data_IF_189794355183
#
_entry.id   IF_189794355183
#
_cell.length_a   1.000
_cell.length_b   1.000
_cell.length_c   1.000
_cell.angle_alpha   90.00
_cell.angle_beta   90.00
_cell.angle_gamma   90.00
#
_symmetry.space_group_name_H-M   'P 1'
#
loop_
_entity.id
_entity.type
_entity.pdbx_description
1 polymer ?
#
# COMPACT_ATOMS: atom_id res chain seq x y z
N UNK A 1 -1.18 -10.43 -7.87
CA UNK A 1 -2.67 -9.95 -6.99
C UNK A 1 -3.73 -10.27 -6.76
N UNK A 2 -4.52 -11.14 -5.42
CA UNK A 2 -5.91 -11.85 -5.28
C UNK A 2 -6.43 -10.34 -6.05
N UNK A 3 -7.58 -10.91 -5.84
CA UNK A 3 -9.12 -9.87 -6.52
C UNK A 3 -9.27 -8.89 -4.90
N UNK A 4 -9.00 -7.75 -5.58
CA UNK A 4 -8.45 -6.61 -5.00
C UNK A 4 -10.62 -6.05 -4.08
N UNK A 5 -10.42 -6.49 -2.46
CA UNK A 5 -11.87 -5.97 -2.36
C UNK A 5 -12.45 -5.01 -2.84
N UNK A 6 -14.15 -5.15 -3.01
CA UNK A 6 -14.96 -4.35 -3.88
C UNK A 6 -15.08 -2.93 -3.37
N UNK A 7 -14.64 -2.87 -2.34
CA UNK A 7 -14.62 -1.90 -1.30
C UNK A 7 -13.71 -0.88 -1.48
N UNK A 8 -12.27 -1.08 -1.86
CA UNK A 8 -10.98 -1.02 -2.43
C UNK A 8 -10.96 -0.84 -3.77
N UNK A 9 -11.87 -0.99 -4.64
CA UNK A 9 -12.18 -0.81 -6.22
C UNK A 9 -11.35 0.90 -6.47
N UNK A 10 -11.85 1.93 -5.69
CA UNK A 10 -11.50 2.94 -5.88
C UNK A 10 -9.88 3.19 -5.85
N UNK A 11 -9.24 2.38 -5.10
CA UNK A 11 -7.71 2.74 -4.67
C UNK A 11 -6.99 1.40 -5.70
N UNK A 12 -7.25 0.85 -7.01
CA UNK A 12 -6.99 0.25 -8.15
C UNK A 12 -5.98 0.94 -8.97
N UNK A 13 -6.17 2.41 -9.00
CA UNK A 13 -5.24 3.51 -9.51
C UNK A 13 -4.31 4.07 -8.94
N UNK A 14 -3.92 4.04 -7.78
CA UNK A 14 -2.62 4.48 -7.02
C UNK A 14 -1.83 3.04 -6.36
N UNK A 15 -2.65 1.93 -6.12
CA UNK A 15 -2.02 0.31 -6.56
C UNK A 15 -0.88 0.56 -7.89
N UNK A 16 -2.08 0.99 -8.76
CA UNK A 16 -0.82 0.75 -9.94
C UNK A 16 -0.03 1.73 -10.58
N UNK A 17 -0.31 2.65 -9.84
CA UNK A 17 0.79 4.31 -9.54
C UNK A 17 2.44 3.67 -9.30
N UNK A 18 1.85 3.43 -7.46
CA UNK A 18 3.13 2.62 -6.83
C UNK A 18 3.68 1.50 -7.54
N UNK A 19 2.77 0.39 -8.20
CA UNK A 19 3.41 -0.79 -9.25
C UNK A 19 4.88 -0.06 -10.56
N UNK A 20 4.25 1.01 -11.09
CA UNK A 20 4.68 1.46 -12.08
C UNK A 20 6.15 2.28 -11.51
N UNK A 21 6.04 2.78 -11.00
CA UNK A 21 6.89 3.83 -9.89
C UNK A 21 7.89 2.90 -8.94
N UNK A 22 7.85 1.42 -8.48
CA UNK A 22 8.31 0.54 -8.36
C UNK A 22 10.17 0.51 -8.69
N UNK A 23 10.70 0.44 -8.05
CA UNK A 23 12.46 0.73 -8.65
C UNK A 23 12.91 1.72 -9.22
N UNK A 24 12.18 2.63 -9.50
CA UNK A 24 12.25 4.49 -10.55
C UNK A 24 12.15 5.30 -9.82
N UNK A 25 11.35 5.48 -8.24
CA UNK A 25 10.80 6.67 -7.37
C UNK A 25 10.16 5.82 -6.40
N UNK A 26 10.82 5.82 -5.65
CA UNK A 26 10.78 5.09 -4.09
C UNK A 26 9.83 5.96 -3.09
N UNK A 27 9.93 7.52 -3.49
CA UNK A 27 8.84 8.26 -2.77
C UNK A 27 7.82 8.29 -3.32
N UNK A 28 7.26 8.21 -4.52
CA UNK A 28 6.36 7.69 -5.27
C UNK A 28 5.38 7.09 -4.88
N UNK A 29 6.20 5.73 -4.87
CA UNK A 29 6.25 4.45 -4.44
C UNK A 29 5.09 4.22 -3.09
N UNK A 30 6.01 4.59 -2.21
CA UNK A 30 5.93 5.05 -0.58
C UNK A 30 4.41 5.88 -0.78
N UNK A 31 4.32 7.11 -1.02
CA UNK A 31 3.21 7.72 -0.67
C UNK A 31 1.77 7.24 -1.32
N UNK A 32 2.13 6.80 -2.67
CA UNK A 32 1.16 6.00 -2.87
C UNK A 32 0.55 4.84 -1.79
N UNK A 33 1.09 4.07 -1.63
CA UNK A 33 1.07 2.99 -1.06
C UNK A 33 0.46 3.23 0.30
N UNK A 34 1.05 4.20 1.08
CA UNK A 34 0.86 4.89 2.31
C UNK A 34 -0.80 5.67 2.23
N UNK A 35 -1.06 6.50 1.04
CA UNK A 35 -2.57 6.93 0.78
C UNK A 35 -3.68 5.80 0.38
N UNK A 36 -3.16 4.46 -0.22
CA UNK A 36 -3.75 3.09 -0.42
C UNK A 36 -4.28 2.25 1.62
N UNK A 37 -2.97 2.57 2.18
CA UNK A 37 -3.32 1.96 3.37
C UNK A 37 -4.30 2.76 4.23
N UNK A 38 -4.24 4.26 4.23
CA UNK A 38 -4.98 5.21 4.87
C UNK A 38 -6.57 5.24 4.80
N UNK A 39 -6.77 4.84 3.37
CA UNK A 39 -8.15 4.69 2.78
C UNK A 39 -8.76 3.37 2.91
N UNK A 40 -7.44 2.43 3.13
CA UNK A 40 -8.37 0.81 2.90
C UNK A 40 -8.54 1.13 4.49
N UNK A 41 -8.29 1.32 5.75
CA UNK A 41 -8.17 1.93 7.28
C UNK A 41 -9.31 2.38 7.31
N UNK A 42 -10.20 3.19 6.59
CA UNK A 42 -11.01 4.07 6.95
C UNK A 42 -12.48 3.31 6.30
N UNK A 43 -12.20 2.62 5.21
CA UNK A 43 -13.56 2.22 4.72
C UNK A 43 -13.78 0.89 5.28
N UNK A 44 -12.77 -0.15 5.96
CA UNK A 44 -13.16 -1.39 6.18
C UNK A 44 -12.37 -1.83 6.98
N UNK A 45 -12.40 -1.93 8.43
CA UNK A 45 -11.54 -2.58 9.28
C UNK A 45 -11.61 -3.79 10.35
N UNK A 46 -12.79 -4.14 9.41
CA UNK A 46 -13.78 -5.43 10.12
C UNK A 46 -13.67 -7.09 9.40
N UNK A 47 -13.71 -6.77 8.21
CA UNK A 47 -13.75 -7.90 7.25
C UNK A 47 -11.72 -8.08 6.91
N UNK A 48 -12.07 -10.21 7.80
CA UNK A 48 -10.51 -10.33 7.32
C UNK A 48 -9.75 -10.13 6.00
N UNK A 49 -10.73 -10.03 5.04
CA UNK A 49 -9.66 -9.65 3.49
C UNK A 49 -9.37 -8.37 3.84
N UNK A 50 -10.01 -6.99 4.08
CA UNK A 50 -9.51 -5.85 4.50
C UNK A 50 -8.64 -5.73 5.46
N UNK A 51 -8.51 -6.46 6.56
CA UNK A 51 -7.40 -6.49 7.25
C UNK A 51 -6.15 -7.35 6.58
N UNK A 52 -6.16 -8.37 6.13
CA UNK A 52 -4.73 -9.18 5.60
C UNK A 52 -4.57 -7.79 4.33
N UNK A 53 -4.89 -7.20 3.66
CA UNK A 53 -4.66 -6.75 2.40
C UNK A 53 -4.11 -5.58 3.29
N UNK A 54 -4.54 -4.44 4.60
CA UNK A 54 -3.95 -3.72 5.34
C UNK A 54 -2.53 -3.80 5.84
N UNK A 55 -2.73 -5.38 6.54
CA UNK A 55 -1.37 -5.64 7.07
C UNK A 55 -0.31 -5.99 5.78
N UNK A 56 -0.68 -6.62 5.14
CA UNK A 56 0.23 -7.01 3.39
C UNK A 56 0.64 -5.51 3.32
N UNK A 57 -0.37 -4.64 2.92
CA UNK A 57 0.75 -2.92 2.71
C UNK A 57 1.28 -2.16 3.93
N UNK A 58 1.42 -2.54 5.26
CA UNK A 58 2.19 -1.97 6.40
C UNK A 58 3.13 -2.75 6.04
N UNK A 59 3.34 -4.24 6.04
CA UNK A 59 4.74 -4.93 6.14
C UNK A 59 5.11 -4.44 4.85
N UNK A 60 4.63 -3.89 3.53
CA UNK A 60 5.45 -3.54 2.85
C UNK A 60 6.53 -1.92 2.80
N UNK A 61 5.40 -1.17 3.45
CA UNK A 61 5.77 0.06 3.75
C UNK A 61 7.25 0.18 4.59
N UNK A 62 7.03 -0.90 5.80
CA UNK A 62 8.69 -1.38 6.65
C UNK A 62 9.56 -1.73 6.02
N UNK A 63 9.25 -3.10 4.97
CA UNK A 63 10.23 -2.87 4.17
C UNK A 63 10.74 -1.71 3.26
N UNK A 64 9.88 -1.23 2.60
CA UNK A 64 10.75 0.27 1.62
C UNK A 64 11.33 1.08 2.84
N UNK A 65 11.04 1.00 3.97
CA UNK A 65 11.65 1.97 5.29
C UNK A 65 12.64 1.69 5.58
N UNK A 66 13.13 0.60 5.71
CA UNK A 66 13.90 0.06 6.18
C UNK A 66 15.30 -0.46 4.88
N UNK A 67 15.07 -0.93 3.65
CA UNK A 67 15.59 -0.47 2.66
C UNK A 67 16.32 1.00 2.47
N UNK A 68 15.20 1.63 2.57
CA UNK A 68 15.82 3.44 2.43
C UNK A 68 16.31 4.12 3.16
N UNK A 69 16.75 3.25 4.56
CA UNK A 69 17.71 3.73 5.65
C UNK A 69 18.73 4.64 5.47
N UNK A 70 18.73 5.99 5.44
CA UNK A 70 20.18 6.41 5.21
C UNK A 70 20.52 6.24 6.87
N UNK A 71 21.72 5.45 7.24
CA UNK A 71 22.77 4.99 8.47
C UNK A 71 22.87 6.61 8.65
N UNK A 72 22.59 7.61 9.63
CA UNK A 72 23.15 9.06 9.92
C UNK A 72 24.66 8.80 10.48
#
# INVERSE_FOLDING_TARGET
>A
MGRLPDILKSLKSFLKIAEDMSGSDVAVEYWCLHYVLREALRSDTSSRKCQSFTIYVLSYLHKLENENKVDE
#
